data_IF_547567835121
#
_entry.id   IF_547567835121
#
_cell.length_a   1.000
_cell.length_b   1.000
_cell.length_c   1.000
_cell.angle_alpha   90.00
_cell.angle_beta   90.00
_cell.angle_gamma   90.00
#
_symmetry.space_group_name_H-M   'P 1'
#
loop_
_entity.id
_entity.type
_entity.pdbx_description
1 polymer ?
#
# COMPACT_ATOMS: atom_id res chain seq x y z
N UNK A 1 1.14 -18.32 -20.69
CA UNK A 1 2.11 -17.43 -19.95
C UNK A 1 1.33 -16.32 -19.32
N UNK A 2 0.59 -15.69 -19.81
CA UNK A 2 -0.07 -14.48 -18.98
C UNK A 2 -1.09 -15.07 -17.37
N UNK A 3 -1.48 -16.37 -17.38
CA UNK A 3 -1.80 -16.57 -15.82
C UNK A 3 -0.64 -16.62 -14.87
N UNK A 4 0.39 -16.79 -15.16
CA UNK A 4 2.07 -16.35 -14.21
C UNK A 4 1.64 -15.10 -13.90
N UNK A 5 1.57 -14.39 -15.05
CA UNK A 5 1.93 -12.73 -14.87
C UNK A 5 0.76 -11.81 -13.88
N UNK A 6 -0.23 -12.52 -14.28
CA UNK A 6 -2.12 -12.17 -13.76
C UNK A 6 -1.35 -12.41 -11.85
N UNK A 7 -1.20 -13.93 -11.82
CA UNK A 7 -0.74 -14.13 -10.29
C UNK A 7 0.17 -13.10 -9.61
N UNK A 8 1.32 -12.67 -10.27
CA UNK A 8 2.10 -12.02 -9.85
C UNK A 8 1.64 -10.86 -9.61
N UNK A 9 1.45 -10.03 -10.77
CA UNK A 9 0.87 -9.03 -10.09
C UNK A 9 -0.58 -8.77 -9.26
N UNK A 10 -1.20 -10.09 -8.42
CA UNK A 10 -2.90 -9.96 -7.95
C UNK A 10 -1.84 -10.03 -6.46
N UNK A 11 -0.38 -10.82 -6.34
CA UNK A 11 0.26 -11.25 -5.67
C UNK A 11 0.83 -9.45 -4.88
N UNK A 12 1.33 -9.14 -6.17
CA UNK A 12 2.04 -7.13 -5.77
C UNK A 12 0.89 -6.45 -5.16
N UNK A 13 -0.37 -6.90 -5.60
CA UNK A 13 -1.68 -5.72 -5.27
C UNK A 13 -1.84 -6.00 -4.01
N UNK A 14 -1.76 -7.09 -3.26
CA UNK A 14 -2.26 -7.59 -2.00
C UNK A 14 -0.82 -7.34 -1.02
N UNK A 15 0.16 -7.43 -1.57
CA UNK A 15 1.18 -6.97 -0.60
C UNK A 15 1.56 -5.16 -0.82
N UNK A 16 0.92 -4.52 -1.60
CA UNK A 16 0.62 -3.00 -1.66
C UNK A 16 -0.07 -2.93 -0.36
N UNK A 17 -1.38 -3.89 -0.13
CA UNK A 17 -2.44 -3.30 0.85
C UNK A 17 -2.33 -3.74 1.96
N UNK A 18 -1.37 -4.90 1.88
CA UNK A 18 -0.60 -5.50 3.53
C UNK A 18 0.31 -3.97 4.07
N UNK A 19 0.76 -3.44 3.43
CA UNK A 19 1.88 -2.20 3.49
C UNK A 19 1.17 -0.79 3.78
N UNK A 20 0.49 -0.59 3.20
CA UNK A 20 -0.59 0.40 3.28
C UNK A 20 -1.33 0.13 5.13
N UNK A 21 -1.65 -0.70 5.24
CA UNK A 21 -2.44 -1.20 6.70
C UNK A 21 -1.32 -1.11 7.64
N UNK A 22 -0.11 -1.45 7.73
CA UNK A 22 1.12 -2.06 8.14
C UNK A 22 1.32 0.14 8.87
N UNK A 23 1.38 0.92 7.48
CA UNK A 23 1.80 2.17 7.75
C UNK A 23 0.37 3.15 8.31
N UNK A 24 -0.82 2.85 8.19
CA UNK A 24 -1.45 3.24 9.14
C UNK A 24 -1.65 2.53 10.44
N UNK A 25 -1.45 1.41 10.72
CA UNK A 25 -0.77 1.27 12.20
C UNK A 25 -0.14 2.18 12.81
N UNK A 26 1.00 2.30 12.14
CA UNK A 26 2.63 2.98 12.58
C UNK A 26 1.97 4.26 12.71
N UNK A 27 1.32 5.18 11.83
CA UNK A 27 0.08 6.26 12.09
C UNK A 27 -0.52 6.53 13.40
N UNK A 28 -1.30 5.67 13.76
CA UNK A 28 -2.00 5.23 15.08
C UNK A 28 -1.44 5.55 16.14
N UNK A 29 -0.07 4.81 15.89
CA UNK A 29 0.76 4.28 17.09
C UNK A 29 1.81 5.73 17.25
N UNK A 30 1.71 6.67 16.43
CA UNK A 30 2.51 7.98 15.82
C UNK A 30 1.64 9.41 16.96
N UNK A 31 0.55 8.86 16.27
CA UNK A 31 -0.69 10.44 16.51
C UNK A 31 -0.42 10.82 18.15
N UNK A 32 -0.26 9.63 19.05
CA UNK A 32 -0.16 10.16 20.42
C UNK A 32 1.34 10.71 20.75
N UNK A 33 2.85 10.50 20.23
CA UNK A 33 3.68 10.87 19.92
C UNK A 33 4.38 12.24 20.14
N UNK A 34 3.63 13.20 19.34
CA UNK A 34 3.81 14.46 19.02
C UNK A 34 4.85 14.39 17.90
N UNK A 35 5.44 13.68 17.08
CA UNK A 35 6.34 13.66 15.90
C UNK A 35 5.89 13.93 14.67
N UNK A 36 5.46 15.31 15.02
CA UNK A 36 5.02 15.43 13.18
C UNK A 36 5.61 14.89 12.43
N UNK A 37 6.96 15.30 11.78
CA UNK A 37 7.67 14.54 10.67
C UNK A 37 7.49 13.15 10.42
N UNK A 38 7.44 12.31 11.42
CA UNK A 38 6.84 11.19 11.44
C UNK A 38 5.25 10.28 11.08
N UNK A 39 4.80 11.36 11.51
CA UNK A 39 3.40 11.05 11.30
C UNK A 39 3.05 11.33 9.76
N UNK A 40 3.59 12.70 9.53
CA UNK A 40 3.25 12.56 7.97
C UNK A 40 3.94 11.92 6.89
N UNK A 41 5.26 11.45 7.18
CA UNK A 41 6.01 10.48 6.27
C UNK A 41 5.39 9.09 6.51
N UNK A 42 4.88 8.80 7.72
CA UNK A 42 3.90 7.58 7.45
C UNK A 42 2.28 7.69 7.05
N UNK A 43 1.88 9.18 7.00
CA UNK A 43 0.75 9.00 5.74
C UNK A 43 1.25 9.45 4.68
N UNK A 44 2.33 9.67 4.12
CA UNK A 44 2.47 9.51 2.62
C UNK A 44 2.61 8.05 2.09
N UNK A 45 3.40 7.69 3.10
CA UNK A 45 4.23 6.19 2.61
C UNK A 45 2.58 5.18 2.89
N UNK A 46 1.49 5.53 3.34
CA UNK A 46 0.11 4.76 3.27
C UNK A 46 -0.52 5.15 2.59
N UNK A 47 -0.62 6.04 1.97
CA UNK A 47 -1.08 6.92 0.29
C UNK A 47 -0.24 5.90 -0.90
N UNK A 48 0.70 6.33 -0.94
CA UNK A 48 1.74 5.81 -2.19
C UNK A 48 1.18 4.04 -2.19
N UNK A 49 1.54 3.48 -1.43
CA UNK A 49 1.18 2.11 -1.38
C UNK A 49 -0.16 1.82 -1.79
N UNK A 50 -1.21 2.51 -0.85
CA UNK A 50 -2.60 2.60 -1.67
C UNK A 50 -3.18 2.72 -3.14
N UNK A 51 -2.34 3.58 -3.44
CA UNK A 51 -2.17 4.33 -4.89
C UNK A 51 -1.66 2.94 -5.78
N UNK A 52 -0.68 2.22 -5.43
CA UNK A 52 0.06 1.66 -6.05
C UNK A 52 -0.74 -0.06 -6.26
N UNK A 53 -1.42 -0.32 -4.80
CA UNK A 53 -1.77 -1.62 -4.41
C UNK A 53 -3.45 -1.09 -5.60
N UNK A 54 -3.93 -0.04 -5.88
CA UNK A 54 -5.06 -0.07 -6.59
C UNK A 54 -4.33 0.39 -8.22
N UNK A 55 -3.26 0.59 -8.52
CA UNK A 55 -3.22 0.83 -9.88
C UNK A 55 -2.63 -0.75 -10.05
N UNK A 56 -1.98 -1.70 -9.61
CA UNK A 56 -1.97 -2.95 -9.39
C UNK A 56 -3.01 -3.76 -10.08
N UNK A 57 -3.87 -3.41 -9.43
CA UNK A 57 -5.64 -3.88 -9.12
C UNK A 57 -5.98 -3.98 -10.77
N UNK A 58 -5.89 -2.87 -11.02
CA UNK A 58 -6.49 -2.13 -12.49
C UNK A 58 -6.04 -2.98 -13.63
N UNK A 59 -4.51 -2.93 -13.48
CA UNK A 59 -3.85 -3.74 -14.67
C UNK A 59 -3.72 -5.39 -15.03
N UNK A 60 -4.91 -5.83 -13.72
CA UNK A 60 -5.21 -6.93 -13.75
C UNK A 60 -6.73 -7.49 -14.35
N UNK A 61 -7.85 -6.03 -14.39
CA UNK A 61 -8.99 -5.58 -14.65
C UNK A 61 -9.20 -5.22 -16.22
N UNK A 62 -7.69 -4.56 -16.61
CA UNK A 62 -7.76 -4.34 -18.22
C UNK A 62 -6.91 -5.14 -18.63
N UNK A 63 -5.66 -6.31 -18.41
CA UNK A 63 -5.47 -7.43 -18.70
C UNK A 63 -6.36 -8.59 -19.40
#
# INVERSE_FOLDING_TARGET
>A
METNLNYLVGFISLTFMALSIMYKLKLNKLQGTGRIPSIISARQRQILFMMLSVLSALIILIA
#
